data_IF_586232146047
#
_entry.id   IF_586232146047
#
_cell.length_a   1.000
_cell.length_b   1.000
_cell.length_c   1.000
_cell.angle_alpha   90.00
_cell.angle_beta   90.00
_cell.angle_gamma   90.00
#
_symmetry.space_group_name_H-M   'P 1'
#
loop_
_entity.id
_entity.type
_entity.pdbx_description
1 polymer ?
#
# COMPACT_ATOMS: atom_id res chain seq x y z
N UNK A 1 39.03 10.74 -29.27
CA UNK A 1 38.45 11.20 -27.84
C UNK A 1 38.17 10.17 -26.80
N UNK A 2 39.23 9.80 -26.17
CA UNK A 2 39.23 8.48 -25.42
C UNK A 2 38.02 7.55 -24.93
N UNK A 3 38.24 6.56 -24.95
CA UNK A 3 37.28 5.67 -23.95
C UNK A 3 37.68 4.26 -23.01
N UNK A 4 38.74 5.44 -22.17
CA UNK A 4 40.09 4.56 -21.34
C UNK A 4 39.98 5.00 -20.66
N UNK A 5 38.85 5.73 -19.80
CA UNK A 5 39.35 6.12 -17.85
C UNK A 5 38.16 6.23 -17.55
N UNK A 6 37.24 5.12 -17.32
CA UNK A 6 36.60 4.88 -15.60
C UNK A 6 37.35 4.52 -14.97
N UNK A 7 38.25 5.06 -14.69
CA UNK A 7 38.35 4.34 -12.53
C UNK A 7 38.32 3.37 -12.30
N UNK A 8 38.07 2.41 -12.13
CA UNK A 8 38.13 0.93 -11.49
C UNK A 8 38.21 1.42 -9.88
N UNK A 9 37.43 2.16 -9.25
CA UNK A 9 37.71 2.97 -7.85
C UNK A 9 37.11 1.53 -6.80
N UNK A 10 38.78 0.78 -6.55
CA UNK A 10 38.50 -0.19 -6.07
C UNK A 10 37.68 -0.07 -4.24
N UNK A 11 36.42 -0.72 -4.33
CA UNK A 11 35.37 -0.80 -2.86
C UNK A 11 36.25 -1.69 -2.54
N UNK A 12 37.96 -1.65 -1.52
CA UNK A 12 38.15 -1.90 -0.71
C UNK A 12 36.81 -2.53 0.48
N UNK A 13 36.85 -3.93 0.43
CA UNK A 13 35.81 -4.47 1.28
C UNK A 13 35.11 -3.82 2.43
N UNK A 14 35.24 -2.35 2.69
CA UNK A 14 35.12 -1.84 4.64
C UNK A 14 33.73 -2.88 4.89
N UNK A 15 33.79 -3.66 5.60
CA UNK A 15 32.40 -3.62 6.58
C UNK A 15 31.97 -2.55 6.99
N UNK A 16 30.43 -1.95 6.39
CA UNK A 16 29.67 -0.98 7.36
C UNK A 16 28.66 -1.67 7.86
N UNK A 17 29.24 -1.28 9.53
CA UNK A 17 28.88 -1.43 10.87
C UNK A 17 27.33 -0.51 10.13
N UNK A 18 26.41 -1.08 10.19
CA UNK A 18 25.37 -0.36 10.65
C UNK A 18 24.38 -0.43 11.96
N UNK A 19 24.39 0.53 13.01
CA UNK A 19 23.48 0.69 13.98
C UNK A 19 21.82 0.86 13.50
N UNK A 20 20.79 -0.17 14.11
CA UNK A 20 19.37 -0.01 13.98
C UNK A 20 18.60 -0.04 15.13
N UNK A 21 17.89 0.87 15.59
CA UNK A 21 16.79 0.48 16.31
C UNK A 21 15.56 -0.66 16.10
N UNK A 22 15.74 -1.43 17.34
CA UNK A 22 15.16 -2.51 17.26
C UNK A 22 13.72 -2.11 17.61
N UNK A 23 12.58 -2.72 16.80
CA UNK A 23 10.90 -2.63 17.08
C UNK A 23 10.47 -3.91 17.48
N UNK A 24 10.04 -3.81 18.68
CA UNK A 24 9.52 -4.77 19.21
C UNK A 24 8.00 -5.10 18.74
N UNK A 25 8.08 -6.31 18.18
CA UNK A 25 6.49 -6.37 17.80
C UNK A 25 5.77 -7.99 18.74
N UNK A 26 4.41 -8.01 18.98
CA UNK A 26 3.73 -8.60 19.82
C UNK A 26 3.59 -9.93 18.67
N UNK A 27 3.25 -9.91 17.67
CA UNK A 27 2.94 -10.69 16.69
C UNK A 27 3.67 -10.84 15.17
N UNK A 28 3.98 -12.16 14.34
CA UNK A 28 4.17 -11.92 13.28
C UNK A 28 3.63 -12.85 12.47
N UNK A 29 3.34 -12.34 10.94
CA UNK A 29 3.96 -11.31 10.18
C UNK A 29 2.77 -9.93 10.92
N UNK A 30 3.70 -8.90 10.76
CA UNK A 30 3.26 -7.61 10.58
C UNK A 30 3.13 -6.74 9.44
N UNK A 31 2.03 -5.82 9.11
CA UNK A 31 2.00 -5.23 8.44
C UNK A 31 3.12 -3.99 8.19
N UNK A 32 4.22 -3.57 7.26
CA UNK A 32 5.18 -2.16 7.26
C UNK A 32 3.80 -0.74 7.81
N UNK A 33 3.08 -0.61 7.57
CA UNK A 33 2.52 0.72 7.76
C UNK A 33 2.25 0.49 9.60
N UNK A 34 2.01 -0.78 10.36
CA UNK A 34 1.80 -0.66 11.74
C UNK A 34 3.03 -0.84 12.44
N UNK A 35 4.03 -1.30 11.59
CA UNK A 35 5.73 -1.27 12.25
C UNK A 35 5.89 0.28 12.58
N UNK A 36 5.58 0.83 11.46
CA UNK A 36 6.17 2.62 11.37
C UNK A 36 5.52 3.03 12.72
N UNK A 37 3.88 2.94 12.97
CA UNK A 37 3.05 3.25 13.96
C UNK A 37 3.48 2.62 15.21
N UNK A 38 3.74 1.62 15.73
CA UNK A 38 4.70 1.10 16.76
C UNK A 38 5.74 1.90 17.33
N UNK A 39 6.61 2.00 16.40
CA UNK A 39 7.98 2.56 16.48
C UNK A 39 8.06 4.07 16.70
N UNK A 40 6.19 4.31 16.34
CA UNK A 40 5.84 6.00 16.49
C UNK A 40 6.70 7.26 15.54
N UNK A 41 6.90 6.53 14.94
CA UNK A 41 7.88 7.24 13.41
C UNK A 41 7.15 8.14 13.01
N UNK A 42 5.89 8.21 12.91
CA UNK A 42 4.83 9.27 12.18
C UNK A 42 3.63 9.65 12.96
N UNK A 43 3.03 10.78 12.99
CA UNK A 43 1.20 11.42 13.67
C UNK A 43 0.39 10.15 13.50
N UNK A 44 0.50 9.26 12.98
CA UNK A 44 -0.35 8.68 12.23
C UNK A 44 -0.52 7.34 10.91
N UNK A 45 -1.25 6.46 11.14
CA UNK A 45 -1.22 5.30 10.49
C UNK A 45 -1.61 5.81 9.12
N UNK A 46 -2.41 7.02 8.85
CA UNK A 46 -2.77 7.35 7.39
C UNK A 46 -1.05 8.64 6.68
N UNK A 47 -0.47 8.92 7.74
CA UNK A 47 1.04 9.39 7.09
C UNK A 47 1.41 8.47 6.91
N UNK A 48 2.19 7.01 7.94
CA UNK A 48 2.83 5.96 7.36
C UNK A 48 2.48 5.48 6.01
N UNK A 49 1.58 5.44 5.81
CA UNK A 49 0.67 4.63 4.17
C UNK A 49 1.06 6.12 3.26
N UNK A 50 0.65 7.32 3.49
CA UNK A 50 1.61 7.86 2.59
C UNK A 50 3.00 7.91 2.02
N UNK A 51 3.82 8.41 3.57
CA UNK A 51 5.27 8.23 3.09
C UNK A 51 5.22 6.40 2.83
N UNK A 52 4.89 6.03 3.07
CA UNK A 52 5.41 4.40 1.85
C UNK A 52 4.82 4.75 0.66
N UNK A 53 3.95 4.70 0.16
CA UNK A 53 3.46 4.49 -1.21
C UNK A 53 4.53 5.62 -2.03
N UNK A 54 4.65 6.86 -1.54
CA UNK A 54 6.07 8.01 -2.14
C UNK A 54 7.21 7.37 -2.00
N UNK A 55 7.43 6.57 -1.86
CA UNK A 55 8.90 5.49 -1.76
C UNK A 55 9.77 6.18 -0.77
N UNK A 56 9.67 6.54 0.65
CA UNK A 56 10.32 7.10 0.94
C UNK A 56 10.89 5.92 2.39
N UNK A 57 10.60 5.33 2.17
CA UNK A 57 11.18 3.67 2.94
C UNK A 57 11.60 2.52 1.75
N UNK A 58 12.89 2.11 2.24
CA UNK A 58 13.24 1.15 1.74
C UNK A 58 13.60 -0.10 2.90
N UNK A 59 12.89 -1.25 2.34
CA UNK A 59 13.14 -2.30 3.07
C UNK A 59 14.04 -3.63 2.22
N UNK A 60 15.07 -4.40 3.35
CA UNK A 60 16.21 -4.79 3.12
C UNK A 60 16.62 -4.11 1.98
N UNK A 61 17.20 -3.33 1.68
CA UNK A 61 18.05 -2.25 0.82
C UNK A 61 17.02 -2.14 -0.74
N UNK A 62 15.83 -2.75 -0.39
CA UNK A 62 15.19 -2.28 -2.37
C UNK A 62 13.76 -1.03 -1.22
N UNK A 63 13.42 0.00 -2.13
CA UNK A 63 12.33 0.87 -2.56
C UNK A 63 10.93 0.01 -2.04
N UNK A 64 10.46 0.54 -1.07
CA UNK A 64 9.56 -0.10 -1.28
C UNK A 64 7.99 0.80 -1.10
N UNK A 65 6.67 0.21 -1.96
CA UNK A 65 5.25 0.83 -1.73
C UNK A 65 4.08 0.53 -1.62
N UNK A 66 4.64 -0.37 -0.85
CA UNK A 66 3.61 -1.99 -0.60
C UNK A 66 3.17 -1.26 1.19
N UNK A 67 2.28 -0.11 1.44
CA UNK A 67 1.43 0.30 2.62
C UNK A 67 1.51 -1.02 3.63
N UNK A 68 0.77 -2.00 2.86
CA UNK A 68 0.97 -3.83 3.33
C UNK A 68 1.69 -5.16 3.31
N UNK A 69 3.02 -3.95 2.68
CA UNK A 69 3.65 -5.52 3.09
C UNK A 69 3.81 -6.25 4.31
N UNK A 70 4.38 -7.69 4.19
CA UNK A 70 4.35 -8.20 5.68
C UNK A 70 5.95 -8.23 6.33
N UNK A 71 6.09 -8.31 6.94
CA UNK A 71 7.34 -8.00 7.85
C UNK A 71 7.42 -9.07 8.75
N UNK A 72 8.71 -9.35 8.86
CA UNK A 72 8.88 -10.76 9.95
C UNK A 72 9.83 -10.15 10.68
N UNK A 73 10.23 -11.26 11.55
CA UNK A 73 11.38 -11.03 12.68
C UNK A 73 12.63 -10.88 12.17
N UNK A 74 13.52 -9.79 12.00
CA UNK A 74 14.72 -9.84 11.59
C UNK A 74 14.53 -9.02 10.40
N UNK A 75 13.74 -8.87 9.10
CA UNK A 75 13.32 -7.58 8.64
C UNK A 75 13.76 -6.49 8.98
N UNK A 76 14.70 -5.61 8.17
CA UNK A 76 15.14 -4.04 8.58
C UNK A 76 14.00 -3.39 7.45
N UNK A 77 14.14 -2.19 7.94
CA UNK A 77 13.91 -0.84 6.84
C UNK A 77 14.62 0.53 7.08
N UNK A 78 14.96 1.26 6.05
CA UNK A 78 15.38 2.34 6.10
C UNK A 78 13.90 3.89 6.40
N UNK A 79 14.61 4.60 7.42
CA UNK A 79 13.42 5.53 7.08
C UNK A 79 14.31 7.03 7.54
N UNK A 80 14.10 7.79 6.96
CA UNK A 80 15.02 9.22 7.44
C UNK A 80 15.83 8.78 7.99
N UNK A 81 16.97 8.39 7.18
CA UNK A 81 18.08 7.79 7.31
C UNK A 81 18.88 7.20 8.57
N UNK A 82 17.56 6.65 8.87
CA UNK A 82 18.09 5.76 10.41
C UNK A 82 17.63 4.46 10.33
N UNK A 83 18.03 3.31 10.26
CA UNK A 83 17.83 2.07 10.27
C UNK A 83 17.29 1.58 11.40
N UNK A 84 15.92 0.36 11.10
CA UNK A 84 15.13 0.07 12.27
C UNK A 84 14.69 -1.38 11.44
N UNK A 85 15.05 -2.53 12.75
CA UNK A 85 14.56 -3.83 12.86
C UNK A 85 13.78 -4.44 13.58
N UNK A 86 12.64 -5.06 12.57
CA UNK A 86 11.45 -5.70 13.69
C UNK A 86 12.47 -6.70 14.61
N UNK A 87 11.99 -7.15 15.64
CA UNK A 87 11.99 -7.72 16.25
C UNK A 87 10.49 -8.35 17.22
N UNK A 88 11.08 -9.86 17.06
CA UNK A 88 9.52 -9.99 17.57
C UNK A 88 9.69 -11.85 18.40
N UNK A 89 9.50 -11.40 19.92
CA UNK A 89 9.62 -12.61 20.68
C UNK A 89 8.98 -14.20 20.92
N UNK A 90 7.76 -13.99 20.14
CA UNK A 90 6.74 -14.70 20.05
C UNK A 90 6.96 -16.35 19.49
N UNK A 91 6.94 -17.00 20.07
CA UNK A 91 7.66 -18.55 19.85
C UNK A 91 6.75 -19.02 18.40
N UNK A 92 7.84 -19.25 17.24
CA UNK A 92 7.29 -19.84 16.10
C UNK A 92 6.16 -21.00 16.52
N UNK A 93 5.10 -20.64 16.61
CA UNK A 93 3.65 -21.89 16.81
C UNK A 93 3.73 -21.90 15.20
N UNK A 94 4.83 -22.57 14.67
CA UNK A 94 4.39 -23.65 13.54
C UNK A 94 3.22 -24.65 13.40
N UNK A 95 1.76 -24.40 13.15
CA UNK A 95 1.27 -25.10 12.65
C UNK A 95 1.70 -26.14 11.85
N UNK A 96 1.97 -27.04 11.56
CA UNK A 96 2.33 -28.10 10.64
C UNK A 96 1.56 -27.72 9.93
N UNK A 97 1.80 -27.06 8.29
CA UNK A 97 1.44 -27.64 6.92
C UNK A 97 1.07 -28.88 6.51
N UNK A 98 0.25 -29.53 6.46
CA UNK A 98 -0.14 -30.78 6.82
C UNK A 98 0.56 -31.59 5.03
N UNK A 99 1.66 -32.11 4.82
CA UNK A 99 1.87 -32.59 4.01
C UNK A 99 0.82 -33.11 3.24
N UNK A 100 0.18 -32.26 2.24
CA UNK A 100 -0.37 -32.77 0.90
C UNK A 100 0.14 -32.56 -0.20
N UNK A 101 0.36 -33.79 -0.64
CA UNK A 101 0.87 -34.13 -1.84
C UNK A 101 0.22 -33.97 -2.95
N UNK A 102 1.03 -32.95 -3.71
CA UNK A 102 0.43 -32.56 -4.98
C UNK A 102 -0.23 -33.24 -5.95
N UNK A 103 -1.71 -33.55 -6.30
CA UNK A 103 -1.63 -34.39 -7.08
C UNK A 103 -1.42 -33.79 -8.39
N UNK A 104 -0.54 -34.54 -8.88
CA UNK A 104 -0.53 -34.08 -10.78
C UNK A 104 -1.34 -34.61 -11.63
N UNK A 105 -1.31 -34.66 -12.99
CA UNK A 105 -2.37 -33.75 -14.02
C UNK A 105 -2.70 -34.97 -14.78
N UNK A 106 -4.57 -35.17 -14.46
CA UNK A 106 -4.95 -36.05 -15.57
C UNK A 106 -5.85 -35.20 -16.63
N UNK A 107 -5.02 -34.99 -18.04
CA UNK A 107 -5.21 -34.81 -19.04
C UNK A 107 -6.53 -35.37 -19.66
N UNK A 108 -7.72 -34.63 -20.24
CA UNK A 108 -8.01 -34.83 -20.98
C UNK A 108 -8.47 -33.53 -21.83
N UNK A 109 -8.35 -33.08 -23.45
CA UNK A 109 -8.46 -31.83 -24.19
C UNK A 109 -9.67 -32.02 -25.11
N UNK A 110 -10.10 -31.41 -25.98
CA UNK A 110 -10.92 -30.29 -26.11
C UNK A 110 -12.36 -30.58 -26.85
N UNK A 111 -13.06 -29.21 -26.93
CA UNK A 111 -14.06 -28.91 -27.65
C UNK A 111 -14.56 -27.78 -26.85
N UNK A 112 -14.71 -26.69 -27.73
CA UNK A 112 -14.80 -26.48 -28.92
C UNK A 112 -15.50 -24.83 -28.98
N UNK A 113 -15.43 -23.79 -30.23
CA UNK A 113 -15.87 -22.44 -30.57
C UNK A 113 -17.18 -22.64 -30.34
N UNK A 114 -17.44 -21.23 -30.54
CA UNK A 114 -18.42 -20.11 -30.75
C UNK A 114 -18.61 -18.88 -30.29
N UNK A 115 -18.76 -17.83 -31.38
CA UNK A 115 -18.13 -16.50 -31.72
C UNK A 115 -19.61 -15.51 -31.57
N UNK A 116 -19.79 -14.76 -30.76
CA UNK A 116 -19.90 -13.32 -30.82
C UNK A 116 -21.82 -12.93 -31.04
N UNK A 117 -22.50 -12.26 -31.15
CA UNK A 117 -22.46 -11.05 -31.07
C UNK A 117 -23.65 -9.95 -30.62
N UNK A 118 -24.02 -8.68 -30.14
CA UNK A 118 -24.54 -7.40 -30.74
C UNK A 118 -24.24 -6.17 -29.23
N UNK A 119 -23.82 -4.83 -29.98
CA UNK A 119 -24.74 -4.09 -30.38
C UNK A 119 -24.80 -3.42 -29.12
N UNK A 120 -24.12 -1.91 -29.32
CA UNK A 120 -24.11 -0.70 -29.53
C UNK A 120 -25.77 0.26 -29.32
N UNK A 121 -25.48 1.04 -28.18
CA UNK A 121 -26.23 2.15 -28.37
C UNK A 121 -25.31 3.68 -28.15
N UNK A 122 -26.00 4.46 -28.45
CA UNK A 122 -25.65 5.75 -28.79
C UNK A 122 -25.79 7.11 -28.43
N UNK A 123 -25.62 7.95 -27.90
CA UNK A 123 -26.11 9.22 -28.13
C UNK A 123 -25.48 10.51 -27.43
N UNK A 124 -25.10 11.20 -28.20
CA UNK A 124 -25.42 12.38 -28.57
C UNK A 124 -25.59 13.25 -27.06
N UNK A 125 -26.01 15.00 -27.04
CA UNK A 125 -25.14 15.96 -27.83
C UNK A 125 -25.95 17.27 -26.50
N UNK A 126 -24.85 17.83 -26.88
CA UNK A 126 -25.01 19.51 -26.30
C UNK A 126 -25.92 19.93 -25.32
N UNK A 127 -26.04 20.96 -25.08
CA UNK A 127 -25.36 22.06 -25.29
C UNK A 127 -25.70 23.38 -24.35
N UNK A 128 -24.83 24.57 -24.18
CA UNK A 128 -25.22 26.08 -24.10
C UNK A 128 -25.85 26.24 -23.09
N UNK A 129 -25.66 27.48 -22.36
CA UNK A 129 -26.40 28.30 -22.04
C UNK A 129 -26.71 28.95 -20.57
N UNK A 130 -25.84 30.22 -20.19
CA UNK A 130 -25.76 31.48 -19.72
C UNK A 130 -26.83 31.68 -19.01
N UNK A 131 -26.26 32.27 -17.56
CA UNK A 131 -26.49 33.16 -16.51
C UNK A 131 -28.35 33.33 -15.89
N UNK A 132 -28.02 33.34 -14.79
CA UNK A 132 -29.16 34.59 -13.83
C UNK A 132 -28.14 34.59 -12.53
N UNK A 133 -27.52 35.41 -11.84
CA UNK A 133 -27.99 36.78 -10.55
C UNK A 133 -29.61 36.37 -9.47
N UNK A 134 -29.35 35.97 -8.63
CA UNK A 134 -29.93 36.96 -7.58
C UNK A 134 -29.95 36.63 -6.17
N UNK A 135 -29.54 37.00 -5.20
CA UNK A 135 -29.99 37.61 -4.38
C UNK A 135 -29.47 35.95 -2.89
N UNK A 136 -28.71 36.11 -1.84
CA UNK A 136 -28.87 36.38 -1.03
C UNK A 136 -29.92 36.04 0.18
N UNK A 137 -29.84 35.06 0.80
CA UNK A 137 -30.88 35.24 2.13
C UNK A 137 -30.14 34.13 3.24
N UNK A 138 -29.77 34.89 4.07
CA UNK A 138 -28.99 33.86 5.69
C UNK A 138 -30.01 32.97 6.19
N UNK A 139 -30.20 31.72 6.43
CA UNK A 139 -30.80 30.69 7.14
C UNK A 139 -29.96 29.52 7.79
N UNK A 140 -29.76 29.41 9.01
CA UNK A 140 -29.67 28.37 9.62
C UNK A 140 -28.88 27.09 9.57
N UNK A 141 -27.93 26.63 10.12
CA UNK A 141 -27.46 25.61 9.97
C UNK A 141 -27.93 24.32 10.15
N UNK A 142 -28.60 23.50 9.23
CA UNK A 142 -29.56 22.14 9.26
C UNK A 142 -28.46 21.57 9.98
N UNK A 143 -28.62 20.71 10.54
CA UNK A 143 -28.73 19.56 11.57
C UNK A 143 -28.63 18.48 10.32
N UNK A 144 -27.61 17.59 10.85
CA UNK A 144 -27.31 16.72 10.04
C UNK A 144 -28.27 15.32 10.40
N UNK A 145 -29.04 15.15 9.39
CA UNK A 145 -30.22 14.23 9.76
C UNK A 145 -29.47 12.41 9.24
N UNK A 146 -29.67 11.76 10.16
CA UNK A 146 -29.28 10.86 10.16
C UNK A 146 -29.91 9.51 9.33
N UNK A 147 -29.69 9.53 7.73
CA UNK A 147 -30.80 7.65 7.40
C UNK A 147 -30.66 6.57 7.69
N UNK A 148 -31.91 6.58 7.96
CA UNK A 148 -31.96 5.20 8.73
C UNK A 148 -32.03 3.95 7.37
N UNK A 149 -32.07 4.24 6.39
CA UNK A 149 -31.97 2.98 5.43
C UNK A 149 -30.37 3.21 5.10
N UNK A 150 -29.62 4.17 4.80
CA UNK A 150 -28.39 3.92 4.53
C UNK A 150 -27.48 3.87 6.10
N UNK A 151 -27.65 4.06 6.91
CA UNK A 151 -27.07 4.53 8.00
C UNK A 151 -26.07 5.84 7.95
N UNK A 152 -25.76 6.25 6.78
CA UNK A 152 -25.13 7.55 6.36
C UNK A 152 -25.59 8.81 7.11
N UNK A 153 -25.29 9.83 7.18
CA UNK A 153 -25.46 10.77 7.60
C UNK A 153 -25.10 12.06 5.88
N UNK A 154 -26.45 12.48 5.98
CA UNK A 154 -26.95 13.68 4.78
C UNK A 154 -25.58 14.59 5.00
N UNK A 155 -25.19 15.04 3.50
CA UNK A 155 -23.72 15.93 3.77
C UNK A 155 -24.44 16.87 2.28
N UNK A 156 -24.48 17.87 2.38
CA UNK A 156 -25.31 18.82 1.86
C UNK A 156 -23.66 19.60 0.71
N UNK A 157 -24.13 19.22 -0.65
CA UNK A 157 -23.05 19.56 -1.70
C UNK A 157 -23.39 21.01 -1.99
N UNK A 158 -24.14 21.70 -1.13
CA UNK A 158 -24.21 23.03 -1.63
C UNK A 158 -22.97 24.49 -2.03
#
# INVERSE_FOLDING_TARGET
>A
MNQEEYEEQQYDGEEIEIEAIGIEVSSQPIELYKVFKIANLVGGGGEAKHIISEGYVAVNGELETRKRRKMYDGDFFEFNQEYYVVVCDAPVTEEPELNQPLPEPKKKAPKGKDNKPSAKSSSKKSGQGSTKKTNKKKESASKPTRDKDSGRNSIDFF
#
